data_IF_846437020277
#
_entry.id   IF_846437020277
#
_cell.length_a   1.000
_cell.length_b   1.000
_cell.length_c   1.000
_cell.angle_alpha   90.00
_cell.angle_beta   90.00
_cell.angle_gamma   90.00
#
_symmetry.space_group_name_H-M   'P 1'
#
loop_
_entity.id
_entity.type
_entity.pdbx_description
1 polymer ?
#
# COMPACT_ATOMS: atom_id res chain seq x y z
N UNK A 1 6.67 55.62 31.34
CA UNK A 1 6.23 55.12 32.47
C UNK A 1 4.99 53.77 32.39
N UNK A 2 5.30 52.53 32.44
CA UNK A 2 4.15 51.79 32.57
C UNK A 2 5.02 50.75 32.36
N UNK A 3 5.42 49.78 34.16
CA UNK A 3 5.75 48.46 34.10
C UNK A 3 4.64 47.32 33.80
N UNK A 4 4.92 46.25 32.95
CA UNK A 4 4.71 44.62 32.69
C UNK A 4 5.34 44.27 33.96
N UNK A 5 4.23 43.98 35.07
CA UNK A 5 4.16 43.28 35.81
C UNK A 5 4.37 41.54 35.21
N UNK A 6 5.48 41.07 35.34
CA UNK A 6 5.69 39.46 34.87
C UNK A 6 5.42 38.76 35.93
N UNK A 7 4.04 37.94 35.97
CA UNK A 7 4.04 37.05 37.13
C UNK A 7 5.15 36.13 37.51
N UNK A 8 6.27 36.36 38.25
CA UNK A 8 6.98 35.17 38.62
C UNK A 8 6.48 33.56 39.67
N UNK A 9 6.34 32.99 38.68
CA UNK A 9 5.52 31.83 39.37
C UNK A 9 6.89 31.08 40.07
N UNK A 10 6.71 30.88 41.09
CA UNK A 10 7.39 30.58 42.33
C UNK A 10 7.39 28.77 41.96
N UNK A 11 7.93 28.24 40.98
CA UNK A 11 7.94 26.55 40.76
C UNK A 11 8.78 26.50 42.66
N UNK A 12 7.57 25.32 43.19
CA UNK A 12 8.02 24.49 44.15
C UNK A 12 8.76 23.26 43.42
N UNK A 13 10.14 23.07 44.36
CA UNK A 13 10.78 21.88 44.45
C UNK A 13 10.02 20.55 43.96
N UNK A 14 9.77 20.06 42.64
CA UNK A 14 8.42 19.16 42.30
C UNK A 14 7.89 19.15 41.23
N UNK A 15 7.71 20.84 40.99
CA UNK A 15 7.27 20.80 39.84
C UNK A 15 7.28 20.32 38.54
N UNK A 16 7.03 19.43 37.64
CA UNK A 16 7.12 19.17 36.05
C UNK A 16 7.09 20.30 35.41
N UNK A 17 8.12 21.01 34.43
CA UNK A 17 7.78 22.02 33.99
C UNK A 17 6.38 21.46 32.32
N UNK A 18 5.40 22.45 32.47
CA UNK A 18 4.13 22.92 31.84
C UNK A 18 4.55 22.73 30.34
N UNK A 19 5.17 21.49 29.63
CA UNK A 19 5.19 21.49 28.24
C UNK A 19 4.00 22.26 27.26
N UNK A 20 4.84 23.11 26.23
CA UNK A 20 4.21 23.86 25.70
C UNK A 20 3.26 22.93 24.64
N UNK A 21 1.76 23.09 24.87
CA UNK A 21 0.93 22.59 24.47
C UNK A 21 1.28 22.19 22.56
N UNK A 22 0.88 21.03 22.29
CA UNK A 22 1.37 20.13 21.17
C UNK A 22 0.39 21.07 20.21
N UNK A 23 1.18 21.70 19.47
CA UNK A 23 0.44 22.49 17.95
C UNK A 23 0.77 21.57 16.78
N UNK A 24 -1.10 21.05 16.64
CA UNK A 24 -1.42 20.25 15.57
C UNK A 24 -1.67 21.54 14.58
N UNK A 25 -1.04 20.86 13.30
CA UNK A 25 -1.01 21.58 12.18
C UNK A 25 -3.06 21.29 11.51
N UNK A 26 -3.22 22.03 11.06
CA UNK A 26 -4.68 22.55 10.93
C UNK A 26 -5.30 21.45 10.29
N UNK A 27 -6.23 20.92 9.71
CA UNK A 27 -6.62 20.09 8.94
C UNK A 27 -6.91 20.71 7.82
N UNK A 28 -6.40 19.70 6.39
CA UNK A 28 -6.63 20.29 5.19
C UNK A 28 -7.58 21.04 4.62
N UNK A 29 -8.00 22.25 4.12
CA UNK A 29 -8.97 23.29 4.14
C UNK A 29 -9.74 22.53 2.89
N UNK A 30 -8.80 21.70 2.56
CA UNK A 30 -9.33 20.96 1.12
C UNK A 30 -10.46 20.01 1.01
N UNK A 31 -11.00 19.81 2.48
CA UNK A 31 -12.50 18.91 3.00
C UNK A 31 -13.57 19.81 2.79
N UNK A 32 -13.44 21.00 2.94
CA UNK A 32 -14.47 22.07 2.88
C UNK A 32 -15.41 22.52 1.14
N UNK A 33 -14.85 21.87 0.34
CA UNK A 33 -14.96 22.33 -0.86
C UNK A 33 -15.57 20.73 -1.62
N UNK A 34 -16.57 20.13 -1.98
CA UNK A 34 -16.78 19.76 -3.18
C UNK A 34 -17.06 20.26 -4.06
N UNK A 35 -15.63 20.10 -4.85
CA UNK A 35 -15.50 20.92 -6.61
C UNK A 35 -16.23 19.63 -7.09
N UNK A 36 -17.46 19.70 -7.46
CA UNK A 36 -17.90 18.83 -8.67
C UNK A 36 -17.15 19.04 -9.95
N UNK A 37 -16.98 18.15 -10.82
CA UNK A 37 -16.14 18.51 -12.22
C UNK A 37 -16.65 18.61 -12.39
N UNK A 38 -16.72 19.20 -14.38
CA UNK A 38 -17.21 19.67 -15.68
C UNK A 38 -18.48 18.66 -15.62
N UNK A 39 -19.79 18.88 -15.94
CA UNK A 39 -20.82 18.08 -16.13
C UNK A 39 -19.96 17.33 -17.16
N UNK A 40 -20.63 15.96 -17.37
CA UNK A 40 -20.34 14.87 -18.20
C UNK A 40 -22.04 14.63 -18.83
N UNK A 41 -22.92 15.03 -18.96
CA UNK A 41 -23.72 14.93 -19.71
C UNK A 41 -23.55 15.48 -21.02
N UNK A 42 -23.86 14.47 -21.86
CA UNK A 42 -23.78 14.94 -23.20
C UNK A 42 -25.16 15.38 -24.19
N UNK A 43 -24.87 15.97 -25.04
CA UNK A 43 -26.07 16.81 -25.72
C UNK A 43 -26.99 15.60 -26.35
N UNK A 44 -26.60 14.65 -26.47
CA UNK A 44 -27.43 13.34 -26.82
C UNK A 44 -28.52 12.75 -25.96
N UNK A 45 -27.59 13.07 -24.83
CA UNK A 45 -28.51 12.26 -23.64
C UNK A 45 -29.61 13.63 -22.85
N UNK A 46 -29.89 14.20 -23.14
CA UNK A 46 -30.88 15.67 -22.77
C UNK A 46 -31.57 15.30 -23.84
N UNK A 47 -31.59 14.62 -24.96
CA UNK A 47 -32.54 14.20 -25.81
C UNK A 47 -33.40 12.80 -25.94
N UNK A 48 -32.88 12.31 -24.62
CA UNK A 48 -33.38 10.81 -24.86
C UNK A 48 -34.72 10.90 -23.66
N UNK A 49 -35.58 9.94 -23.89
CA UNK A 49 -36.30 9.50 -22.92
C UNK A 49 -36.08 9.12 -21.92
N UNK A 50 -36.30 9.44 -20.08
CA UNK A 50 -35.70 8.95 -19.15
C UNK A 50 -35.85 6.98 -19.32
N UNK A 51 -36.63 6.48 -19.80
CA UNK A 51 -36.69 4.92 -20.21
C UNK A 51 -34.86 4.74 -20.63
N UNK A 52 -35.27 5.09 -21.46
CA UNK A 52 -33.84 4.70 -23.28
C UNK A 52 -32.54 5.71 -21.95
N UNK A 53 -32.70 6.67 -21.77
CA UNK A 53 -31.28 7.51 -20.80
C UNK A 53 -30.91 6.13 -19.64
N UNK A 54 -32.07 5.67 -18.99
CA UNK A 54 -31.35 4.77 -17.81
C UNK A 54 -31.07 3.79 -18.19
N UNK A 55 -31.88 2.86 -19.88
CA UNK A 55 -30.97 1.85 -19.84
C UNK A 55 -29.66 1.80 -20.59
N UNK A 56 -29.69 3.19 -21.32
CA UNK A 56 -27.59 3.58 -21.82
C UNK A 56 -27.01 3.26 -20.49
N UNK A 57 -27.25 3.84 -19.44
CA UNK A 57 -26.43 4.41 -17.89
C UNK A 57 -26.59 3.03 -17.35
N UNK A 58 -27.48 1.72 -17.24
CA UNK A 58 -27.25 0.48 -16.56
C UNK A 58 -25.92 -0.32 -17.43
N UNK A 59 -26.43 -0.12 -18.96
CA UNK A 59 -25.40 -0.88 -19.74
C UNK A 59 -24.09 -0.54 -19.70
N UNK A 60 -24.46 0.90 -19.63
CA UNK A 60 -22.30 1.43 -19.12
C UNK A 60 -22.05 0.94 -18.15
N UNK A 61 -22.57 0.84 -16.97
CA UNK A 61 -22.40 0.28 -15.88
C UNK A 61 -22.33 -1.09 -15.70
N UNK A 62 -22.50 -2.06 -16.65
CA UNK A 62 -22.38 -3.36 -16.54
C UNK A 62 -22.68 -4.32 -15.50
N UNK A 63 -23.61 -3.94 -15.00
CA UNK A 63 -24.28 -4.52 -13.77
C UNK A 63 -24.86 -5.69 -14.25
N UNK A 64 -25.22 -6.11 -15.04
CA UNK A 64 -25.91 -7.12 -15.60
C UNK A 64 -25.32 -8.13 -15.83
N UNK A 65 -24.28 -7.46 -16.29
CA UNK A 65 -22.73 -8.62 -16.84
C UNK A 65 -21.94 -9.31 -15.71
N UNK A 66 -21.58 -10.96 -15.83
CA UNK A 66 -21.11 -11.60 -15.15
C UNK A 66 -20.00 -11.01 -14.76
N UNK A 67 -19.02 -11.00 -13.63
CA UNK A 67 -17.35 -10.84 -13.80
C UNK A 67 -16.68 -11.64 -14.06
N UNK A 68 -15.49 -11.21 -13.93
CA UNK A 68 -14.21 -12.41 -14.33
C UNK A 68 -14.39 -13.51 -13.37
N UNK A 69 -14.58 -13.08 -11.88
CA UNK A 69 -14.23 -13.88 -10.97
C UNK A 69 -15.37 -14.76 -11.34
N UNK A 70 -16.75 -14.20 -11.40
CA UNK A 70 -17.89 -14.87 -11.56
C UNK A 70 -17.86 -16.44 -12.79
N UNK A 71 -17.77 -15.82 -13.62
CA UNK A 71 -17.50 -16.67 -15.05
C UNK A 71 -16.21 -17.71 -14.56
N UNK A 72 -15.04 -17.22 -13.90
CA UNK A 72 -14.13 -18.25 -13.10
C UNK A 72 -14.47 -19.39 -12.19
N UNK A 73 -15.32 -18.90 -11.11
CA UNK A 73 -15.98 -19.41 -10.44
C UNK A 73 -16.97 -20.52 -10.64
N UNK A 74 -18.31 -19.97 -11.78
CA UNK A 74 -18.28 -21.07 -12.68
C UNK A 74 -17.88 -22.05 -13.47
N UNK A 75 -16.68 -21.52 -13.82
CA UNK A 75 -16.11 -22.92 -14.92
C UNK A 75 -15.71 -23.77 -13.72
N UNK A 76 -15.08 -23.17 -12.32
CA UNK A 76 -14.89 -24.22 -11.68
C UNK A 76 -15.08 -23.90 -10.03
N UNK A 77 -16.29 -24.96 -10.28
CA UNK A 77 -17.15 -24.71 -8.99
C UNK A 77 -16.30 -24.96 -7.57
N UNK A 78 -16.13 -24.35 -6.81
CA UNK A 78 -15.25 -25.10 -5.42
C UNK A 78 -15.86 -26.00 -4.79
N UNK A 79 -17.04 -26.48 -5.04
CA UNK A 79 -18.01 -27.00 -4.06
C UNK A 79 -18.49 -28.09 -5.22
N UNK A 80 -17.99 -29.49 -5.28
CA UNK A 80 -18.43 -30.28 -6.47
C UNK A 80 -20.13 -30.88 -5.54
N UNK A 81 -20.73 -30.70 -6.94
CA UNK A 81 -22.14 -31.44 -5.66
C UNK A 81 -22.23 -32.22 -5.07
N UNK A 82 -22.56 -31.70 -3.93
CA UNK A 82 -22.69 -33.27 -2.70
C UNK A 82 -23.33 -33.97 -3.42
N UNK A 83 -22.75 -35.42 -3.10
CA UNK A 83 -23.32 -36.45 -3.44
C UNK A 83 -24.20 -37.02 -2.79
N UNK A 84 -25.84 -37.52 -3.12
CA UNK A 84 -27.09 -37.73 -2.52
C UNK A 84 -26.54 -38.89 -1.73
N UNK A 85 -26.72 -38.74 -0.63
CA UNK A 85 -26.87 -39.94 0.57
C UNK A 85 -27.70 -40.79 0.01
N UNK A 86 -26.52 -41.65 -0.37
CA UNK A 86 -26.88 -43.16 -0.42
C UNK A 86 -26.96 -43.62 -2.10
N UNK A 87 -26.35 -42.56 -2.96
CA UNK A 87 -26.09 -43.10 -4.71
C UNK A 87 -24.44 -42.60 -5.20
N UNK A 88 -23.40 -42.09 -4.09
CA UNK A 88 -22.09 -42.51 -4.52
C UNK A 88 -21.77 -43.67 -4.77
N UNK A 89 -21.69 -44.30 -5.58
CA UNK A 89 -20.47 -45.13 -5.89
C UNK A 89 -19.34 -45.17 -5.49
N UNK A 90 -18.95 -46.03 -5.03
CA UNK A 90 -16.65 -45.89 -4.85
C UNK A 90 -16.22 -45.23 -5.57
N UNK A 91 -16.73 -45.43 -7.04
CA UNK A 91 -16.05 -44.65 -8.07
C UNK A 91 -16.07 -43.30 -7.89
N UNK A 92 -17.36 -42.29 -7.56
CA UNK A 92 -17.39 -40.92 -7.36
C UNK A 92 -16.50 -40.25 -6.66
N UNK A 93 -16.24 -41.12 -4.76
CA UNK A 93 -15.38 -40.60 -4.12
C UNK A 93 -13.99 -40.98 -4.64
N UNK A 94 -13.75 -42.03 -5.70
CA UNK A 94 -12.40 -41.85 -5.50
C UNK A 94 -12.01 -41.12 -6.73
N UNK A 95 -12.59 -40.44 -7.52
CA UNK A 95 -12.24 -39.33 -9.02
C UNK A 95 -12.20 -38.22 -8.04
N UNK A 96 -12.78 -37.94 -7.24
CA UNK A 96 -12.73 -36.63 -6.43
C UNK A 96 -11.77 -36.43 -5.68
N UNK A 97 -11.31 -37.70 -4.88
CA UNK A 97 -10.28 -37.79 -4.03
C UNK A 97 -9.41 -37.55 -4.64
N UNK A 98 -8.99 -38.27 -6.54
CA UNK A 98 -7.86 -38.13 -6.82
C UNK A 98 -7.80 -36.39 -7.24
N UNK A 99 -8.91 -35.88 -8.12
CA UNK A 99 -8.83 -34.72 -8.04
C UNK A 99 -8.53 -33.67 -7.38
N UNK A 100 -9.10 -33.33 -5.60
CA UNK A 100 -8.82 -32.95 -4.74
C UNK A 100 -7.02 -32.96 -4.45
N UNK A 101 -6.71 -34.50 -4.25
CA UNK A 101 -5.09 -34.62 -3.80
C UNK A 101 -4.20 -33.74 -5.74
N UNK A 102 -4.55 -34.24 -6.82
CA UNK A 102 -3.76 -33.39 -7.45
C UNK A 102 -4.19 -31.69 -7.31
N UNK A 103 -5.06 -30.69 -7.33
CA UNK A 103 -5.45 -29.42 -7.10
C UNK A 103 -4.36 -29.41 -5.75
N UNK A 104 -4.42 -29.78 -4.99
CA UNK A 104 -3.52 -29.83 -3.63
C UNK A 104 -1.79 -29.85 -4.16
N UNK A 105 -1.55 -31.00 -4.71
CA UNK A 105 0.15 -30.96 -4.94
C UNK A 105 0.02 -30.00 -6.10
N UNK A 106 -0.13 -29.76 -7.08
CA UNK A 106 -0.49 -28.60 -8.00
C UNK A 106 -0.34 -27.24 -7.36
N UNK A 107 -1.31 -26.89 -6.38
CA UNK A 107 -0.94 -25.52 -5.00
C UNK A 107 0.39 -25.44 -4.26
N UNK A 108 0.68 -26.93 -3.54
CA UNK A 108 1.84 -26.74 -3.31
C UNK A 108 3.56 -26.56 -4.30
N UNK A 109 3.33 -27.32 -5.25
CA UNK A 109 4.48 -26.99 -6.29
C UNK A 109 4.56 -25.67 -6.54
N UNK A 110 3.15 -24.63 -6.48
CA UNK A 110 2.93 -23.49 -6.87
C UNK A 110 3.54 -22.11 -5.76
N UNK A 111 3.59 -22.92 -4.84
CA UNK A 111 4.00 -22.17 -3.18
C UNK A 111 5.89 -22.66 -3.16
N UNK A 112 5.78 -23.62 -3.38
CA UNK A 112 7.23 -23.92 -3.51
C UNK A 112 8.33 -23.50 -4.07
N UNK A 113 7.94 -22.91 -5.43
CA UNK A 113 8.14 -22.07 -6.60
C UNK A 113 7.90 -20.81 -6.23
N UNK A 114 7.49 -20.24 -5.40
CA UNK A 114 7.06 -18.96 -5.06
C UNK A 114 8.49 -18.50 -3.53
N UNK A 115 8.13 -19.83 -3.29
CA UNK A 115 9.25 -19.41 -1.91
C UNK A 115 10.82 -19.27 -2.75
N UNK A 116 11.37 -20.04 -3.91
CA UNK A 116 12.27 -20.49 -4.55
C UNK A 116 12.60 -19.23 -5.17
N UNK A 117 11.86 -18.37 -5.50
CA UNK A 117 12.02 -16.66 -6.85
C UNK A 117 12.06 -15.94 -5.17
N UNK A 118 11.27 -15.80 -4.38
CA UNK A 118 11.31 -14.96 -3.19
C UNK A 118 12.75 -15.06 -2.73
N UNK A 119 13.44 -16.23 -2.50
CA UNK A 119 14.29 -16.69 -1.55
C UNK A 119 15.76 -16.38 -2.55
N UNK A 120 15.28 -16.67 -3.86
CA UNK A 120 16.52 -15.96 -4.96
C UNK A 120 16.74 -14.53 -5.30
N UNK A 121 15.38 -13.54 -4.67
CA UNK A 121 15.51 -12.65 -4.93
C UNK A 121 16.10 -11.82 -3.47
N UNK A 122 15.94 -12.07 -2.70
CA UNK A 122 16.52 -11.50 -1.01
C UNK A 122 17.62 -12.03 -1.16
N UNK A 123 18.63 -12.84 -1.82
CA UNK A 123 19.63 -12.86 -2.48
C UNK A 123 20.73 -12.01 -3.12
N UNK A 124 20.07 -11.96 -4.00
CA UNK A 124 19.95 -11.16 -4.80
C UNK A 124 19.85 -9.16 -4.80
N UNK A 125 18.93 -9.01 -3.66
CA UNK A 125 19.42 -8.01 -3.26
C UNK A 125 20.10 -7.64 -2.23
N UNK A 126 20.59 -8.75 -1.22
CA UNK A 126 21.49 -8.55 -0.77
C UNK A 126 23.29 -8.80 -1.28
N UNK A 127 23.04 -9.33 -2.07
CA UNK A 127 24.60 -9.54 -2.99
C UNK A 127 24.48 -8.04 -4.31
N UNK A 128 23.36 -7.22 -3.77
CA UNK A 128 24.09 -6.20 -4.45
C UNK A 128 24.87 -5.48 -3.37
N UNK A 129 26.36 -5.71 -3.81
CA UNK A 129 26.97 -4.59 -2.80
C UNK A 129 26.51 -2.98 -3.41
N UNK A 130 25.62 -2.06 -2.42
CA UNK A 130 25.91 -1.18 -2.23
C UNK A 130 27.77 -0.64 -2.62
N UNK A 131 28.32 0.07 -3.78
CA UNK A 131 29.28 0.54 -3.67
C UNK A 131 29.19 1.46 -2.67
N UNK A 132 29.85 0.71 -1.76
CA UNK A 132 30.10 1.37 -0.54
C UNK A 132 31.28 2.39 -1.11
N UNK A 133 31.35 3.67 -0.98
CA UNK A 133 31.99 4.63 -1.26
C UNK A 133 32.66 3.92 0.02
N UNK A 134 34.39 3.30 -0.03
CA UNK A 134 34.50 2.34 1.04
C UNK A 134 34.53 3.10 2.25
N UNK A 135 34.30 3.52 3.39
CA UNK A 135 34.46 3.99 4.82
C UNK A 135 36.11 5.18 4.70
N UNK A 136 37.09 4.59 4.56
CA UNK A 136 37.92 5.42 3.90
C UNK A 136 38.26 6.79 2.94
N UNK A 137 37.14 6.52 2.24
CA UNK A 137 36.54 7.65 1.35
C UNK A 137 36.56 8.84 1.86
N UNK A 138 35.05 8.16 2.36
CA UNK A 138 34.11 9.49 3.66
C UNK A 138 35.32 10.19 4.77
N UNK A 139 36.27 9.19 5.64
CA UNK A 139 37.46 9.67 6.09
C UNK A 139 38.51 10.55 5.56
N UNK A 140 38.69 10.26 4.59
CA UNK A 140 39.55 11.51 3.78
C UNK A 140 39.40 12.61 3.75
N UNK A 141 37.78 12.71 3.29
CA UNK A 141 36.80 13.84 2.75
C UNK A 141 36.95 14.75 3.94
N UNK A 142 36.93 13.58 5.54
CA UNK A 142 36.76 14.41 6.56
C UNK A 142 38.03 14.87 6.77
N UNK A 143 38.82 14.38 6.99
CA UNK A 143 40.24 14.90 7.22
C UNK A 143 40.42 16.01 6.10
N UNK A 144 40.79 16.01 5.05
CA UNK A 144 41.08 17.24 4.21
C UNK A 144 40.20 18.69 4.24
N UNK A 145 38.86 18.59 4.90
CA UNK A 145 37.90 19.44 5.63
C UNK A 145 38.57 19.96 6.96
N UNK A 146 39.30 19.00 8.02
CA UNK A 146 39.89 19.57 9.25
C UNK A 146 40.82 20.32 9.18
N UNK A 147 41.69 20.47 7.88
CA UNK A 147 42.82 21.15 7.90
C UNK A 147 42.73 22.03 7.29
N UNK A 148 43.25 23.09 7.93
CA UNK A 148 43.00 24.58 8.10
C UNK A 148 44.33 25.06 6.68
N UNK A 149 43.83 25.15 5.56
CA UNK A 149 44.25 26.39 4.50
C UNK A 149 44.31 27.99 5.16
N UNK A 150 45.68 27.65 5.48
CA UNK A 150 46.03 29.01 6.17
C UNK A 150 47.08 28.93 7.26
N UNK A 151 48.19 28.58 6.74
CA UNK A 151 49.13 29.27 7.50
C UNK A 151 49.82 30.07 6.92
N UNK A 152 50.09 31.21 7.47
CA UNK A 152 51.08 32.15 6.73
C UNK A 152 52.61 32.57 6.70
N UNK A 153 53.53 32.72 6.30
CA UNK A 153 54.73 32.43 6.19
C UNK A 153 55.17 33.99 7.47
N UNK A 154 55.55 33.21 8.70
CA UNK A 154 56.33 34.72 9.88
C UNK A 154 58.00 34.32 9.63
N UNK A 155 58.15 35.10 9.48
CA UNK A 155 59.69 35.57 9.01
C UNK A 155 60.15 36.10 10.43
N UNK A 156 61.38 35.38 10.95
CA UNK A 156 62.45 36.32 11.75
C UNK A 156 63.14 35.11 12.52
#
# INVERSE_FOLDING_TARGET
MSGAAHPTHELHRGDVPYEAPFVRSASPNDSLTTAYGADETSLSDVELSEDLFSAKVLGELRIHEKREEEERAETRPLLMPRPRRGAASNGDEKVMFDQVMRSLRWHVEQLEDQDTIETALQRRTKAVPETGQSASEIDMIMENMMEPQGRPPSSS
#
